data_IF_890885285509
#
_entry.id   IF_890885285509
#
_cell.length_a   1.000
_cell.length_b   1.000
_cell.length_c   1.000
_cell.angle_alpha   90.00
_cell.angle_beta   90.00
_cell.angle_gamma   90.00
#
_symmetry.space_group_name_H-M   'P 1'
#
loop_
_entity.id
_entity.type
_entity.pdbx_description
1 polymer ?
#
# COMPACT_ATOMS: atom_id res chain seq x y z
N UNK A 1 2.31 -23.55 49.16
CA UNK A 1 1.78 -22.42 47.87
C UNK A 1 2.71 -21.12 47.41
N UNK A 2 2.81 -21.54 45.89
CA UNK A 2 4.19 -20.66 45.13
C UNK A 2 4.88 -21.06 44.00
N UNK A 3 3.99 -21.49 43.22
CA UNK A 3 3.87 -20.77 42.14
C UNK A 3 5.33 -20.74 40.88
N UNK A 4 4.81 -22.05 40.29
CA UNK A 4 6.25 -22.03 38.98
C UNK A 4 5.43 -21.43 38.14
N UNK A 5 6.68 -20.30 37.88
CA UNK A 5 6.24 -19.55 36.38
C UNK A 5 7.03 -20.08 35.66
N UNK A 6 6.24 -20.59 34.79
CA UNK A 6 6.34 -21.34 33.36
C UNK A 6 7.79 -19.91 32.39
N UNK A 7 8.46 -20.56 32.38
CA UNK A 7 9.35 -19.90 31.01
C UNK A 7 8.78 -20.03 29.80
N UNK A 8 8.47 -18.88 29.14
CA UNK A 8 8.02 -18.92 28.19
C UNK A 8 9.01 -19.17 26.91
N UNK A 9 8.95 -20.22 26.34
CA UNK A 9 9.29 -20.86 24.96
C UNK A 9 9.88 -19.60 23.99
N UNK A 10 10.88 -18.89 23.54
CA UNK A 10 11.03 -18.38 23.08
C UNK A 10 11.33 -19.21 21.77
N UNK A 11 10.41 -19.00 20.78
CA UNK A 11 10.71 -19.93 19.57
C UNK A 11 11.85 -19.13 18.71
N UNK A 12 12.46 -20.09 18.89
CA UNK A 12 14.20 -19.72 17.44
C UNK A 12 13.45 -18.82 16.41
N UNK A 13 13.93 -17.63 16.06
CA UNK A 13 13.77 -17.25 14.76
C UNK A 13 14.22 -18.09 13.77
N UNK A 14 13.71 -18.18 12.44
CA UNK A 14 14.48 -19.35 11.68
C UNK A 14 15.99 -18.22 10.78
N UNK A 15 16.83 -19.11 11.46
CA UNK A 15 17.64 -18.47 11.13
C UNK A 15 17.86 -18.77 9.41
N UNK A 16 18.20 -17.61 8.62
CA UNK A 16 18.21 -17.86 7.09
C UNK A 16 19.82 -17.23 7.10
N UNK A 17 20.62 -18.38 6.54
CA UNK A 17 22.08 -17.44 6.40
C UNK A 17 21.41 -16.37 5.31
N UNK A 18 22.67 -15.57 5.29
CA UNK A 18 22.60 -13.92 5.18
C UNK A 18 22.66 -13.99 3.54
N UNK A 19 23.45 -15.24 3.24
CA UNK A 19 23.81 -15.35 1.34
C UNK A 19 22.04 -15.84 0.63
N UNK A 20 21.92 -16.97 1.28
CA UNK A 20 20.45 -17.13 0.69
C UNK A 20 18.91 -16.14 1.18
N UNK A 21 19.07 -15.45 2.71
CA UNK A 21 18.17 -14.61 2.40
C UNK A 21 18.33 -13.45 1.23
N UNK A 22 19.22 -12.66 1.02
CA UNK A 22 19.87 -11.74 0.01
C UNK A 22 19.37 -12.38 -1.54
N UNK A 23 19.84 -13.37 -1.34
CA UNK A 23 18.86 -13.77 -2.96
C UNK A 23 17.30 -14.65 -3.13
N UNK A 24 17.29 -14.90 -2.12
CA UNK A 24 15.67 -14.97 -2.41
C UNK A 24 14.82 -13.58 -1.76
N UNK A 25 15.27 -12.70 -1.36
CA UNK A 25 14.72 -11.67 -1.22
C UNK A 25 15.01 -10.90 -2.54
N UNK A 26 15.81 -10.80 -3.47
CA UNK A 26 16.32 -10.24 -4.36
C UNK A 26 14.94 -10.82 -5.67
N UNK A 27 14.55 -12.58 -5.18
CA UNK A 27 14.03 -13.22 -6.11
C UNK A 27 12.41 -12.28 -5.95
N UNK A 28 11.97 -12.35 -4.69
CA UNK A 28 10.67 -11.62 -4.30
C UNK A 28 10.56 -10.21 -4.88
N UNK A 29 10.93 -9.41 -4.58
CA UNK A 29 11.47 -8.28 -5.46
C UNK A 29 11.32 -8.36 -6.85
N UNK A 30 12.08 -9.67 -7.78
CA UNK A 30 12.18 -9.53 -9.03
C UNK A 30 10.40 -10.04 -9.42
N UNK A 31 9.65 -10.70 -8.41
CA UNK A 31 8.23 -11.20 -8.54
C UNK A 31 7.59 -9.85 -8.95
N UNK A 32 7.58 -8.91 -7.95
CA UNK A 32 7.58 -7.85 -7.98
C UNK A 32 7.74 -6.44 -9.03
N UNK A 33 8.90 -6.81 -9.97
CA UNK A 33 9.31 -6.15 -10.76
C UNK A 33 8.20 -7.23 -12.06
N UNK A 34 8.30 -8.07 -12.44
CA UNK A 34 7.62 -8.50 -12.82
C UNK A 34 5.85 -8.65 -13.00
N UNK A 35 5.45 -8.33 -12.00
CA UNK A 35 3.87 -7.75 -11.93
C UNK A 35 4.19 -6.79 -12.47
N UNK A 36 4.78 -5.91 -12.03
CA UNK A 36 4.52 -4.55 -12.81
C UNK A 36 5.04 -4.21 -13.93
N UNK A 37 5.81 -5.14 -14.90
CA UNK A 37 6.11 -5.04 -16.02
C UNK A 37 4.97 -5.26 -16.98
N UNK A 38 4.06 -6.42 -16.29
CA UNK A 38 3.23 -6.99 -16.79
C UNK A 38 2.14 -5.85 -16.63
N UNK A 39 1.79 -5.10 -15.77
CA UNK A 39 0.77 -3.90 -15.71
C UNK A 39 1.28 -3.20 -17.16
N UNK A 40 2.54 -2.84 -17.21
CA UNK A 40 3.37 -1.10 -18.32
C UNK A 40 3.15 -2.08 -19.51
N UNK A 41 2.65 -3.33 -19.53
CA UNK A 41 2.65 -4.29 -21.55
C UNK A 41 1.47 -4.36 -21.51
N UNK A 42 0.16 -5.04 -20.75
CA UNK A 42 -1.07 -5.10 -20.86
C UNK A 42 -2.22 -3.81 -20.79
N UNK A 43 -1.47 -2.68 -20.08
CA UNK A 43 -2.73 -1.41 -19.79
C UNK A 43 -2.63 -0.42 -21.32
N UNK A 44 -3.21 0.02 -21.23
CA UNK A 44 -3.57 0.98 -22.48
C UNK A 44 -3.82 1.89 -22.40
N UNK A 45 -4.26 3.01 -21.05
CA UNK A 45 -4.29 3.89 -21.07
C UNK A 45 -2.78 4.52 -21.12
N UNK A 46 -2.58 6.24 -21.09
CA UNK A 46 -1.71 6.81 -21.06
C UNK A 46 -0.99 7.07 -19.44
N UNK A 47 -1.89 7.22 -18.50
CA UNK A 47 -1.53 7.24 -17.00
C UNK A 47 -1.06 6.42 -17.09
N UNK A 48 -0.96 4.82 -16.74
CA UNK A 48 -0.51 3.50 -16.56
C UNK A 48 0.78 3.69 -17.94
N UNK A 49 0.26 3.25 -19.21
CA UNK A 49 1.71 3.04 -20.19
C UNK A 49 2.38 4.00 -20.32
N UNK A 50 2.10 5.27 -19.98
CA UNK A 50 3.37 6.62 -19.99
C UNK A 50 3.92 6.97 -18.46
N UNK A 51 2.77 7.66 -17.83
CA UNK A 51 2.93 8.25 -16.59
C UNK A 51 3.44 7.50 -15.66
N UNK A 52 3.09 5.62 -15.43
CA UNK A 52 3.23 5.38 -14.49
C UNK A 52 2.99 5.17 -13.27
N UNK A 53 1.86 5.62 -13.31
CA UNK A 53 1.47 5.86 -11.94
C UNK A 53 0.62 4.70 -11.67
N UNK A 54 1.13 3.98 -10.73
CA UNK A 54 0.86 2.29 -10.38
C UNK A 54 1.88 1.90 -9.75
N UNK A 55 1.85 1.00 -8.88
CA UNK A 55 2.33 0.36 -7.92
C UNK A 55 2.00 -1.58 -8.01
N UNK A 56 3.19 -2.37 -7.73
CA UNK A 56 2.74 -3.83 -7.55
C UNK A 56 4.09 -4.03 -5.89
N UNK A 57 3.09 -5.08 -5.32
CA UNK A 57 3.60 -5.48 -3.86
C UNK A 57 3.04 -6.95 -3.61
N UNK A 58 4.20 -8.25 -3.40
CA UNK A 58 3.68 -9.04 -2.60
C UNK A 58 3.83 -8.55 -0.93
N UNK A 59 2.96 -9.31 -0.43
CA UNK A 59 2.23 -9.46 1.05
C UNK A 59 2.83 -10.73 1.47
N UNK A 60 3.17 -11.17 2.85
CA UNK A 60 2.79 -12.03 3.74
C UNK A 60 1.54 -12.46 4.04
N UNK A 61 1.19 -13.47 4.27
CA UNK A 61 -0.15 -13.95 4.94
C UNK A 61 -0.88 -13.03 6.33
N UNK A 62 0.10 -12.01 6.74
CA UNK A 62 -0.71 -11.42 7.77
C UNK A 62 -0.55 -10.19 6.93
N UNK A 63 -0.69 -9.89 5.49
CA UNK A 63 -0.67 -8.78 5.28
C UNK A 63 -0.13 -7.69 5.12
N UNK A 64 1.82 -8.00 5.98
CA UNK A 64 2.81 -7.41 5.62
C UNK A 64 3.42 -7.59 4.64
N UNK A 65 4.11 -6.03 4.27
CA UNK A 65 5.22 -6.04 2.93
C UNK A 65 6.15 -6.61 2.86
N UNK A 66 6.34 -7.16 1.92
CA UNK A 66 7.57 -8.43 1.97
C UNK A 66 8.56 -7.92 0.96
N UNK A 67 8.00 -7.51 -0.35
CA UNK A 67 8.76 -6.93 -2.00
C UNK A 67 7.73 -6.60 -2.65
N UNK A 68 8.21 -5.05 -2.96
CA UNK A 68 7.57 -3.82 -3.43
C UNK A 68 8.55 -3.98 -5.07
N UNK A 69 7.60 -3.16 -6.38
CA UNK A 69 8.52 -2.74 -7.21
C UNK A 69 9.11 -1.80 -6.79
N UNK A 70 10.53 -2.05 -7.12
CA UNK A 70 11.50 -0.36 -7.57
C UNK A 70 10.85 0.85 -8.13
N UNK A 71 10.14 0.05 -8.94
CA UNK A 71 9.35 1.68 -10.55
C UNK A 71 8.35 2.26 -9.54
N UNK A 72 7.81 1.38 -8.64
CA UNK A 72 6.07 1.45 -8.19
C UNK A 72 5.94 2.82 -7.35
N UNK A 73 5.36 3.46 -7.45
CA UNK A 73 5.16 5.28 -6.86
C UNK A 73 5.24 5.38 -5.75
N UNK A 74 5.73 5.56 -4.89
CA UNK A 74 6.29 5.52 -3.84
C UNK A 74 5.63 5.46 -2.53
N UNK A 75 4.23 6.24 -3.28
CA UNK A 75 3.28 6.42 -2.06
C UNK A 75 2.19 4.70 -1.95
N UNK A 76 2.37 4.24 -3.23
CA UNK A 76 1.44 2.67 -3.10
C UNK A 76 2.13 1.43 -2.34
N UNK A 77 3.65 1.72 -1.56
CA UNK A 77 4.09 0.54 -0.93
C UNK A 77 3.34 0.82 0.34
N UNK A 78 2.67 2.06 1.24
CA UNK A 78 2.13 2.21 2.43
C UNK A 78 1.10 2.11 2.01
N UNK A 79 0.35 1.92 1.23
CA UNK A 79 -1.34 1.95 1.24
C UNK A 79 -1.76 0.32 0.90
N UNK A 80 -0.84 -0.30 0.21
CA UNK A 80 -1.21 -1.72 -0.48
C UNK A 80 -1.25 -2.59 0.69
N UNK A 81 -0.21 -3.09 1.85
CA UNK A 81 -0.27 -3.43 2.95
C UNK A 81 -1.80 -3.11 3.98
N UNK A 82 -2.32 -1.43 4.18
CA UNK A 82 -3.44 -1.21 4.68
C UNK A 82 -4.02 -1.39 3.85
N UNK A 83 -4.90 -1.47 2.94
CA UNK A 83 -6.07 -2.16 2.24
C UNK A 83 -5.86 -3.41 2.08
N UNK A 84 -5.31 -3.98 2.14
CA UNK A 84 -5.23 -5.55 2.45
C UNK A 84 -5.70 -5.70 3.91
N UNK A 85 -5.26 -5.60 4.58
CA UNK A 85 -5.43 -5.21 6.32
C UNK A 85 -6.88 -4.85 6.17
N UNK A 86 -7.52 -4.08 5.55
CA UNK A 86 -8.91 -3.73 5.25
C UNK A 86 -9.55 -4.58 4.46
N UNK A 87 -8.91 -5.20 3.55
CA UNK A 87 -9.92 -6.45 3.13
C UNK A 87 -10.13 -7.73 3.79
N UNK A 88 -9.00 -8.14 4.62
CA UNK A 88 -9.03 -9.14 5.54
C UNK A 88 -9.94 -9.01 6.67
N UNK A 89 -10.12 -7.72 7.13
CA UNK A 89 -10.90 -7.00 8.32
C UNK A 89 -12.59 -7.17 7.54
N UNK A 90 -12.55 -7.29 6.64
CA UNK A 90 -14.41 -7.48 6.19
C UNK A 90 -14.33 -8.52 5.18
N UNK A 91 -13.50 -9.50 5.12
CA UNK A 91 -13.17 -10.93 4.95
C UNK A 91 -12.26 -11.73 5.19
N UNK A 92 -12.83 -11.95 6.28
CA UNK A 92 -11.73 -12.71 7.13
C UNK A 92 -10.92 -14.17 6.50
N UNK A 93 -9.67 -14.31 6.38
CA UNK A 93 -8.91 -15.19 5.75
C UNK A 93 -9.69 -16.28 5.62
N UNK A 94 -10.35 -17.06 6.62
CA UNK A 94 -10.81 -18.53 6.63
C UNK A 94 -11.99 -18.42 5.96
N UNK A 95 -12.59 -17.37 5.03
CA UNK A 95 -13.82 -16.94 4.48
C UNK A 95 -12.94 -17.27 2.66
N UNK A 96 -11.85 -16.73 2.70
CA UNK A 96 -12.00 -16.34 1.26
C UNK A 96 -11.17 -18.10 0.79
N UNK A 97 -11.55 -18.03 -0.96
CA UNK A 97 -11.27 -18.80 -1.41
C UNK A 97 -10.45 -18.85 -2.84
N UNK A 98 -9.76 -19.82 -3.14
CA UNK A 98 -9.02 -20.31 -4.51
C UNK A 98 -9.44 -19.06 -5.33
N UNK A 99 -9.28 -18.23 -6.45
CA UNK A 99 -9.86 -17.77 -7.06
C UNK A 99 -10.36 -16.30 -7.03
N UNK A 100 -10.23 -16.08 -5.33
CA UNK A 100 -10.81 -14.79 -5.18
C UNK A 100 -10.26 -13.90 -6.05
N UNK A 101 -10.61 -12.95 -6.25
CA UNK A 101 -10.24 -10.84 -6.29
C UNK A 101 -10.44 -10.23 -5.32
N UNK A 102 -10.37 -9.33 -4.20
CA UNK A 102 -11.06 -8.12 -4.12
C UNK A 102 -10.77 -6.91 -4.56
N UNK A 103 -11.28 -5.72 -4.96
CA UNK A 103 -11.18 -4.31 -5.07
C UNK A 103 -11.84 -3.35 -4.10
N UNK A 104 -11.20 -2.09 -4.20
CA UNK A 104 -11.85 -0.92 -3.81
C UNK A 104 -11.11 0.07 -4.33
N UNK A 105 -11.32 1.44 -4.38
CA UNK A 105 -11.31 2.85 -4.02
C UNK A 105 -10.79 3.54 -2.87
N UNK A 106 -11.26 3.11 -1.93
CA UNK A 106 -11.87 3.72 -0.42
C UNK A 106 -10.56 4.86 -0.29
N UNK A 107 -10.39 6.00 -0.16
CA UNK A 107 -9.72 6.59 -0.39
C UNK A 107 -8.72 6.86 1.08
N UNK A 108 -9.61 5.94 2.60
CA UNK A 108 -9.09 6.36 3.91
C UNK A 108 -8.01 4.87 4.08
N UNK A 109 -8.46 3.92 3.11
CA UNK A 109 -7.69 2.59 3.39
C UNK A 109 -6.29 2.44 1.74
N UNK A 110 -7.02 3.35 0.68
CA UNK A 110 -6.00 3.03 -0.24
C UNK A 110 -5.29 4.93 -0.57
N UNK A 111 -4.72 4.62 -1.64
CA UNK A 111 -4.20 5.82 -2.15
C UNK A 111 -4.98 7.16 -1.74
N UNK A 112 -5.78 7.47 -0.98
CA UNK A 112 -5.92 9.02 -0.83
C UNK A 112 -7.23 9.46 -1.87
N UNK A 113 -7.44 9.50 -2.96
CA UNK A 113 -8.12 9.52 -3.67
C UNK A 113 -8.69 8.51 -5.03
N UNK A 114 -10.08 8.88 -5.67
CA UNK A 114 -11.04 7.63 -6.09
C UNK A 114 -10.51 7.06 -7.45
N UNK A 115 -9.53 7.84 -7.83
CA UNK A 115 -8.48 7.47 -9.45
C UNK A 115 -7.64 5.95 -9.11
N UNK A 116 -6.99 5.81 -7.64
CA UNK A 116 -6.72 4.65 -7.49
C UNK A 116 -7.21 3.10 -6.77
N UNK A 117 -7.81 2.51 -8.15
CA UNK A 117 -8.24 1.45 -7.94
C UNK A 117 -7.04 0.10 -7.19
N UNK A 118 -7.27 -0.42 -6.38
CA UNK A 118 -6.32 -1.73 -5.40
C UNK A 118 -7.70 -2.88 -5.88
N UNK A 119 -6.50 -3.97 -5.88
CA UNK A 119 -6.35 -5.21 -6.40
C UNK A 119 -5.72 -6.52 -5.43
N UNK A 120 -6.73 -6.49 -4.48
CA UNK A 120 -5.85 -7.75 -3.74
C UNK A 120 -6.22 -9.16 -4.42
N UNK A 121 -5.44 -9.60 -4.68
CA UNK A 121 -5.73 -10.98 -5.05
C UNK A 121 -4.76 -12.68 -3.87
N UNK A 122 -5.38 -13.01 -3.36
CA UNK A 122 -4.94 -13.94 -2.51
C UNK A 122 -4.39 -15.19 -2.96
N UNK A 123 -2.94 -15.64 -2.76
CA UNK A 123 -1.98 -17.19 -2.88
C UNK A 123 -2.79 -18.04 -2.08
N UNK A 124 -2.76 -18.87 -2.57
CA UNK A 124 -3.67 -20.39 -1.99
C UNK A 124 -2.21 -21.52 -2.37
N UNK A 125 -1.74 -22.04 -1.04
CA UNK A 125 -1.38 -23.24 -0.84
C UNK A 125 -1.66 -24.28 0.00
N UNK A 126 -1.95 -25.48 -0.27
CA UNK A 126 -2.81 -26.34 0.30
C UNK A 126 -4.14 -25.95 1.38
N UNK A 127 -4.82 -24.78 0.83
CA UNK A 127 -6.25 -24.65 1.33
C UNK A 127 -6.11 -23.32 2.41
N UNK A 128 -4.72 -23.14 2.05
CA UNK A 128 -4.56 -21.59 2.85
C UNK A 128 -3.78 -20.88 2.28
N UNK A 129 -4.12 -19.46 2.84
CA UNK A 129 -3.72 -18.59 2.10
C UNK A 129 -2.39 -18.00 3.09
N UNK A 130 -1.61 -18.00 1.49
CA UNK A 130 0.61 -17.76 1.91
C UNK A 130 1.22 -16.82 1.70
N UNK A 131 0.40 -15.57 0.90
CA UNK A 131 0.65 -14.77 0.55
C UNK A 131 -0.31 -13.30 -0.42
N UNK A 132 -0.08 -12.15 -0.34
CA UNK A 132 -1.39 -11.61 -2.01
C UNK A 132 -0.27 -11.30 -2.56
N UNK A 133 -0.79 -10.91 -3.51
CA UNK A 133 -0.25 -10.34 -4.71
C UNK A 133 -1.58 -9.03 -5.05
N UNK A 134 -0.50 -7.50 -4.61
CA UNK A 134 -1.44 -6.55 -4.34
C UNK A 134 -0.91 -5.31 -6.00
N UNK A 135 -1.84 -5.11 -6.36
CA UNK A 135 -1.99 -3.75 -7.29
C UNK A 135 -2.33 -2.72 -7.18
N UNK A 136 -1.69 -1.54 -6.96
CA UNK A 136 -2.64 -0.24 -7.16
C UNK A 136 -2.56 0.39 -8.60
N UNK A 137 -3.68 1.26 -8.96
CA UNK A 137 -3.26 1.24 -10.42
C UNK A 137 -4.28 2.92 -10.35
N UNK A 138 -3.51 4.48 -11.31
CA UNK A 138 -4.65 5.00 -11.49
C UNK A 138 -5.22 4.84 -12.93
N UNK A 139 -6.55 5.26 -12.54
CA UNK A 139 -7.19 5.03 -13.85
C UNK A 139 -7.61 6.09 -14.27
N UNK A 140 -7.96 6.21 -15.86
CA UNK A 140 -8.26 6.88 -17.00
C UNK A 140 -9.40 8.08 -16.17
N UNK A 141 -10.71 6.74 -15.35
CA UNK A 141 -11.68 7.91 -15.10
C UNK A 141 -12.18 7.37 -14.02
N UNK A 142 -12.75 8.05 -13.21
CA UNK A 142 -13.58 7.43 -11.89
C UNK A 142 -15.18 8.19 -12.14
N UNK A 143 -15.16 8.82 -12.94
CA UNK A 143 -16.76 9.31 -13.07
C UNK A 143 -16.78 10.87 -12.75
N UNK A 144 -17.63 10.72 -11.78
CA UNK A 144 -17.78 12.39 -10.91
C UNK A 144 -17.84 13.72 -12.18
N UNK A 145 -17.81 14.54 -11.24
CA UNK A 145 -17.12 16.32 -11.69
C UNK A 145 -16.07 16.07 -12.48
N UNK A 146 -16.19 17.07 -13.43
CA UNK A 146 -15.69 17.43 -14.34
C UNK A 146 -14.49 18.78 -14.15
N UNK A 147 -14.99 19.46 -13.13
CA UNK A 147 -14.55 20.16 -12.09
C UNK A 147 -14.31 20.41 -10.92
N UNK A 148 -13.18 19.39 -10.79
CA UNK A 148 -12.29 19.07 -9.08
C UNK A 148 -12.72 20.46 -8.37
N UNK A 149 -12.34 21.82 -8.97
CA UNK A 149 -12.73 22.94 -8.26
C UNK A 149 -13.58 23.09 -7.32
N UNK A 150 -14.97 22.80 -8.06
CA UNK A 150 -16.17 22.48 -7.39
C UNK A 150 -16.82 21.87 -6.54
N UNK A 151 -16.23 20.57 -6.76
CA UNK A 151 -15.94 19.81 -5.76
C UNK A 151 -16.44 19.79 -4.06
N UNK A 152 -17.23 19.71 -3.55
CA UNK A 152 -17.26 19.63 -1.96
C UNK A 152 -17.72 18.50 -1.05
N UNK A 153 -17.77 17.29 -1.85
CA UNK A 153 -18.00 16.18 -0.77
C UNK A 153 -17.65 14.99 -1.90
N UNK A 154 -17.24 13.72 -1.08
CA UNK A 154 -16.80 12.82 -1.94
C UNK A 154 -17.43 12.10 -2.90
N UNK A 155 -19.13 12.25 -2.90
CA UNK A 155 -19.57 12.01 -4.32
C UNK A 155 -19.82 12.61 -5.21
N UNK A 156 -19.52 13.77 -5.30
CA UNK A 156 -18.88 14.50 -6.33
C UNK A 156 -17.73 14.30 -6.83
N UNK A 157 -16.85 13.59 -6.26
CA UNK A 157 -15.99 13.19 -6.85
C UNK A 157 -15.50 11.75 -7.94
N UNK A 158 -16.65 10.96 -7.49
CA UNK A 158 -17.12 10.00 -8.61
C UNK A 158 -17.09 8.64 -7.93
N UNK A 159 -16.93 7.39 -9.21
CA UNK A 159 -17.30 6.11 -8.24
C UNK A 159 -16.06 5.44 -7.14
N UNK A 160 -16.84 5.48 -6.12
CA UNK A 160 -16.67 5.30 -5.08
C UNK A 160 -17.07 3.52 -4.86
N UNK A 161 -15.73 2.77 -4.75
CA UNK A 161 -15.97 1.20 -5.06
C UNK A 161 -15.57 0.65 -3.58
N UNK A 162 -16.54 0.06 -2.92
CA UNK A 162 -16.55 -0.37 -1.03
C UNK A 162 -15.57 -1.94 -1.42
N UNK A 163 -15.04 -2.25 -0.48
CA UNK A 163 -14.39 -3.27 -0.47
C UNK A 163 -15.63 -4.39 -0.66
N UNK A 164 -14.83 -4.64 -2.02
CA UNK A 164 -15.90 -6.31 -2.40
C UNK A 164 -15.16 -7.31 -3.59
N UNK A 165 -15.75 -8.28 -3.23
CA UNK A 165 -15.25 -9.11 -4.30
C UNK A 165 -15.44 -9.01 -6.02
N UNK A 166 -14.88 -8.47 -7.07
CA UNK A 166 -14.56 -8.67 -8.02
C UNK A 166 -14.71 -10.12 -8.86
N UNK A 167 -13.79 -11.04 -8.09
CA UNK A 167 -14.14 -12.67 -8.46
C UNK A 167 -14.45 -13.30 -7.65
N UNK A 168 -15.41 -14.47 -7.35
CA UNK A 168 -15.59 -15.21 -6.12
C UNK A 168 -15.18 -16.27 -6.83
N UNK A 169 -14.27 -17.27 -6.01
CA UNK A 169 -13.60 -18.72 -6.43
C UNK A 169 -13.46 -18.66 -8.07
N UNK A 170 -12.96 -17.63 -8.67
CA UNK A 170 -12.92 -17.39 -10.11
C UNK A 170 -13.79 -17.27 -11.19
N UNK A 171 -14.90 -16.89 -10.38
CA UNK A 171 -16.17 -16.10 -11.26
C UNK A 171 -15.93 -14.86 -11.40
N UNK A 172 -15.99 -14.19 -12.55
CA UNK A 172 -16.18 -12.75 -12.88
C UNK A 172 -17.88 -12.17 -11.93
N UNK A 173 -17.41 -11.19 -11.01
CA UNK A 173 -18.57 -10.30 -10.79
C UNK A 173 -19.50 -9.63 -11.83
N UNK A 174 -20.27 -10.23 -12.28
CA UNK A 174 -21.08 -9.19 -13.78
C UNK A 174 -21.47 -8.02 -13.30
N UNK A 175 -21.92 -7.90 -11.88
CA UNK A 175 -22.58 -6.60 -11.51
C UNK A 175 -21.62 -5.84 -10.76
N UNK A 176 -20.65 -6.08 -10.83
CA UNK A 176 -19.18 -5.25 -9.90
C UNK A 176 -18.75 -4.48 -11.24
N UNK A 177 -18.80 -5.26 -12.44
CA UNK A 177 -18.12 -4.81 -13.89
C UNK A 177 -18.86 -3.78 -14.31
N UNK A 178 -20.62 -4.23 -14.16
CA UNK A 178 -21.67 -3.31 -14.90
C UNK A 178 -21.49 -2.12 -14.55
N UNK A 179 -21.65 -2.17 -13.15
CA UNK A 179 -21.63 -1.06 -12.55
C UNK A 179 -20.58 0.01 -12.32
N UNK A 180 -18.60 -0.87 -12.78
CA UNK A 180 -18.27 0.06 -13.07
C UNK A 180 -17.97 0.68 -14.15
N UNK A 181 -18.13 0.00 -15.40
CA UNK A 181 -18.44 0.19 -16.63
C UNK A 181 -19.11 1.58 -17.16
N UNK A 182 -20.45 1.09 -16.01
CA UNK A 182 -21.60 2.36 -16.49
C UNK A 182 -21.35 3.96 -15.91
N UNK A 183 -20.52 3.80 -15.02
CA UNK A 183 -20.00 4.54 -13.99
C UNK A 183 -18.96 5.68 -14.04
N UNK A 184 -18.13 5.29 -15.04
CA UNK A 184 -16.95 6.00 -15.83
C UNK A 184 -16.73 6.12 -17.07
N UNK A 185 -16.03 7.51 -17.52
CA UNK A 185 -16.46 7.97 -18.74
C UNK A 185 -15.76 7.13 -19.82
N UNK A 186 -14.68 6.64 -19.74
CA UNK A 186 -13.52 5.80 -20.45
C UNK A 186 -13.99 4.46 -20.17
N UNK A 187 -14.87 3.78 -20.21
CA UNK A 187 -15.01 2.11 -19.39
C UNK A 187 -13.97 1.54 -20.27
N UNK A 188 -13.86 1.09 -21.29
CA UNK A 188 -12.99 0.62 -22.02
C UNK A 188 -11.25 0.65 -21.84
N UNK A 189 -11.10 2.09 -21.48
CA UNK A 189 -9.55 2.25 -21.23
C UNK A 189 -9.74 1.44 -18.80
N UNK A 190 -10.76 2.12 -18.33
CA UNK A 190 -10.42 1.31 -17.13
C UNK A 190 -10.85 0.16 -16.90
N UNK A 191 -11.37 -0.48 -17.52
CA UNK A 191 -11.81 -1.67 -17.57
C UNK A 191 -10.23 -2.56 -18.47
N UNK A 192 -10.00 -2.27 -18.99
CA UNK A 192 -8.51 -2.82 -19.48
C UNK A 192 -7.13 -2.23 -18.45
N UNK A 193 -7.22 -1.73 -17.90
CA UNK A 193 -6.81 -1.08 -16.39
C UNK A 193 -6.68 -1.90 -15.58
N UNK A 194 -7.89 -2.39 -15.28
CA UNK A 194 -8.44 -3.62 -13.86
C UNK A 194 -7.58 -4.69 -14.43
N UNK A 195 -8.17 -5.23 -16.10
CA UNK A 195 -7.53 -6.78 -16.59
C UNK A 195 -6.11 -6.95 -16.39
N UNK A 196 -5.50 -5.84 -16.36
CA UNK A 196 -4.01 -5.61 -16.77
C UNK A 196 -3.54 -5.63 -15.47
N UNK A 197 -4.31 -4.94 -14.41
CA UNK A 197 -3.55 -5.31 -12.68
C UNK A 197 -4.04 -7.13 -12.25
N UNK A 198 -5.44 -7.46 -13.03
CA UNK A 198 -5.74 -8.73 -12.62
C UNK A 198 -4.66 -9.62 -13.30
N UNK A 199 -4.11 -9.62 -14.41
CA UNK A 199 -3.11 -10.51 -14.90
C UNK A 199 -2.14 -10.48 -14.18
N UNK A 200 -1.51 -9.13 -13.75
CA UNK A 200 -0.20 -9.22 -12.98
C UNK A 200 -0.38 -9.99 -11.71
N UNK A 201 -1.12 -9.38 -11.04
CA UNK A 201 -1.91 -10.31 -9.72
C UNK A 201 -1.78 -11.75 -9.63
N UNK A 202 -2.56 -12.07 -11.05
CA UNK A 202 -2.31 -13.53 -10.94
C UNK A 202 -0.98 -14.09 -11.49
N UNK A 203 -0.08 -13.20 -12.07
CA UNK A 203 1.20 -14.24 -12.65
C UNK A 203 1.98 -13.69 -11.26
N UNK A 204 2.01 -12.68 -10.83
CA UNK A 204 2.49 -12.51 -9.03
C UNK A 204 2.23 -13.87 -7.84
N UNK A 205 1.21 -14.27 -8.17
CA UNK A 205 0.55 -15.42 -7.33
C UNK A 205 1.34 -16.71 -7.88
N UNK A 206 0.96 -16.95 -8.99
CA UNK A 206 2.21 -18.47 -9.78
C UNK A 206 3.36 -18.39 -9.04
N UNK A 207 4.20 -17.20 -9.33
CA UNK A 207 5.32 -16.81 -9.37
C UNK A 207 5.89 -16.98 -7.31
N UNK A 208 4.70 -16.93 -6.81
CA UNK A 208 5.14 -17.03 -5.21
C UNK A 208 5.08 -18.14 -4.78
N UNK A 209 3.99 -19.18 -5.72
CA UNK A 209 4.10 -20.74 -5.25
C UNK A 209 5.26 -21.57 -6.16
N UNK A 210 5.65 -20.99 -6.96
CA UNK A 210 6.86 -21.72 -8.03
C UNK A 210 7.81 -21.21 -6.75
N UNK A 211 7.67 -19.88 -6.46
CA UNK A 211 9.19 -19.64 -5.01
C UNK A 211 9.47 -20.81 -4.04
N UNK A 212 8.13 -20.93 -3.09
CA UNK A 212 7.63 -21.82 -2.37
C UNK A 212 8.07 -23.11 -2.20
N UNK A 213 7.43 -23.42 -3.42
CA UNK A 213 8.00 -24.65 -4.37
C UNK A 213 10.05 -25.10 -4.35
N UNK A 214 10.45 -23.75 -4.98
CA UNK A 214 12.00 -24.45 -5.17
C UNK A 214 12.82 -24.32 -3.52
N UNK A 215 12.06 -23.22 -2.94
CA UNK A 215 12.82 -23.29 -1.45
C UNK A 215 12.29 -24.05 -0.69
N UNK A 216 11.40 -24.57 -0.34
CA UNK A 216 10.82 -25.72 0.34
C UNK A 216 10.29 -25.02 1.68
N UNK A 217 9.54 -24.02 0.82
CA UNK A 217 9.21 -22.67 1.98
C UNK A 217 7.23 -23.17 1.85
N UNK A 218 6.56 -23.36 3.47
CA UNK A 218 5.20 -23.27 3.26
C UNK A 218 4.47 -22.18 2.80
N UNK A 219 4.87 -21.37 3.94
CA UNK A 219 4.34 -19.75 3.68
C UNK A 219 5.54 -18.75 3.38
N UNK A 220 5.27 -17.30 3.68
CA UNK A 220 6.62 -16.42 3.02
C UNK A 220 6.45 -15.42 4.65
N UNK A 221 5.52 -16.42 5.79
CA UNK A 221 5.86 -15.35 6.81
C UNK A 221 7.14 -15.59 7.69
N UNK A 222 8.32 -16.33 7.32
CA UNK A 222 9.23 -16.86 8.32
C UNK A 222 10.21 -15.83 7.50
N UNK A 223 10.52 -15.85 6.14
CA UNK A 223 11.33 -14.92 5.53
C UNK A 223 11.10 -13.72 5.79
N UNK A 224 9.63 -12.78 5.38
CA UNK A 224 9.22 -11.46 5.46
C UNK A 224 9.66 -11.37 7.32
N UNK A 225 9.39 -11.77 8.21
CA UNK A 225 9.88 -11.35 9.56
C UNK A 225 11.24 -11.12 10.20
N UNK A 226 12.23 -12.26 8.82
CA UNK A 226 13.38 -11.67 8.91
C UNK A 226 13.79 -10.39 7.49
N UNK A 227 13.46 -10.62 6.65
CA UNK A 227 13.42 -9.06 5.87
C UNK A 227 12.89 -8.43 6.26
N UNK A 228 11.87 -8.05 6.97
CA UNK A 228 11.24 -7.07 7.72
C UNK A 228 12.21 -6.57 8.98
N UNK A 229 12.64 -7.12 9.96
CA UNK A 229 13.63 -7.23 11.05
C UNK A 229 15.05 -6.32 10.52
N UNK A 230 15.46 -6.97 9.23
CA UNK A 230 16.25 -6.25 8.50
C UNK A 230 16.33 -4.82 8.14
N UNK A 231 15.49 -4.53 7.66
CA UNK A 231 15.13 -3.03 7.02
C UNK A 231 14.73 -2.25 8.10
N UNK A 232 13.95 -2.67 9.15
CA UNK A 232 13.63 -1.82 10.20
C UNK A 232 14.92 -1.39 11.02
N UNK A 233 15.62 -2.88 10.96
CA UNK A 233 17.10 -2.31 11.98
C UNK A 233 17.78 -1.48 10.95
N UNK A 234 17.98 -1.38 9.84
CA UNK A 234 18.71 -0.65 9.25
C UNK A 234 18.24 0.70 9.23
N UNK A 235 16.88 1.11 8.86
CA UNK A 235 16.08 2.25 9.67
C UNK A 235 16.34 2.76 10.56
N UNK A 236 16.01 1.80 11.87
CA UNK A 236 16.72 2.52 13.62
C UNK A 236 18.42 2.59 13.72
N UNK A 237 19.39 2.58 12.85
CA UNK A 237 20.43 2.36 12.61
C UNK A 237 20.33 4.11 12.51
N UNK A 238 19.89 4.43 10.75
CA UNK A 238 20.27 5.13 10.26
C UNK A 238 19.60 6.25 11.07
N UNK A 239 18.23 6.40 11.73
CA UNK A 239 17.80 7.54 12.57
C UNK A 239 18.55 8.12 13.68
N UNK A 240 19.31 6.66 14.41
CA UNK A 240 19.98 6.96 15.64
C UNK A 240 21.59 7.96 14.90
N UNK A 241 21.26 8.41 14.11
CA UNK A 241 22.76 8.82 13.64
C UNK A 241 22.29 10.24 12.97
N UNK A 242 20.83 10.34 12.73
CA UNK A 242 20.45 12.01 13.20
C UNK A 242 20.58 12.30 14.90
N UNK A 243 20.95 13.56 14.93
CA UNK A 243 20.67 14.05 16.26
C UNK A 243 19.70 14.34 16.93
N UNK A 244 19.21 13.80 17.73
CA UNK A 244 17.87 13.99 18.91
C UNK A 244 17.61 15.68 18.92
N UNK A 245 16.59 15.70 18.69
CA UNK A 245 15.82 16.88 18.64
C UNK A 245 14.49 16.77 17.73
N UNK A 246 14.12 18.64 18.01
CA UNK A 246 13.04 19.16 17.46
C UNK A 246 13.26 19.98 15.81
N UNK A 247 12.51 19.69 14.84
CA UNK A 247 12.91 20.11 13.65
C UNK A 247 11.55 20.48 13.05
N UNK A 248 11.42 21.98 12.79
CA UNK A 248 10.18 22.46 12.69
C UNK A 248 10.50 23.71 10.91
N UNK A 249 9.60 22.90 9.92
CA UNK A 249 9.13 23.98 8.99
C UNK A 249 7.75 24.10 8.98
N UNK A 250 7.89 25.32 8.23
CA UNK A 250 6.05 25.62 7.72
C UNK A 250 6.22 26.33 6.24
N UNK A 251 5.16 25.96 5.58
CA UNK A 251 4.94 25.88 4.05
C UNK A 251 3.57 26.91 3.63
N UNK A 252 3.35 27.88 3.05
CA UNK A 252 2.18 28.12 2.27
C UNK A 252 2.78 27.40 0.83
N UNK A 253 1.31 26.77 0.46
CA UNK A 253 1.08 26.23 -0.22
C UNK A 253 -0.15 26.86 -1.62
N UNK A 254 -0.06 26.89 -2.42
CA UNK A 254 -1.40 27.01 -3.55
C UNK A 254 -2.51 26.40 -3.26
N UNK A 255 -3.43 26.99 -3.15
CA UNK A 255 -4.83 26.38 -2.69
C UNK A 255 -5.77 26.33 -3.29
N UNK A 256 -6.92 26.39 -3.34
CA UNK A 256 -8.16 26.49 -4.54
C UNK A 256 -8.86 28.39 -5.00
N UNK A 257 -8.88 28.92 -3.28
CA UNK A 257 -9.02 30.38 -3.40
C UNK A 257 -8.08 31.01 -2.49
N UNK A 258 -7.94 30.66 -1.20
CA UNK A 258 -6.57 31.17 -0.87
C UNK A 258 -5.68 29.96 -0.38
N UNK A 259 -4.41 30.27 -0.33
CA UNK A 259 -3.41 30.05 0.23
C UNK A 259 -3.78 28.55 1.68
N UNK A 260 -3.23 27.93 1.17
CA UNK A 260 -2.98 26.85 2.23
C UNK A 260 -1.70 26.99 3.37
N UNK A 261 -1.73 26.89 4.40
CA UNK A 261 -0.78 27.09 5.42
C UNK A 261 -0.77 25.36 5.84
N UNK A 262 1.00 24.96 6.02
CA UNK A 262 1.23 23.65 6.39
C UNK A 262 2.55 23.76 7.14
N UNK A 263 1.87 23.04 8.47
CA UNK A 263 3.22 23.12 9.49
C UNK A 263 3.52 21.46 9.26
N UNK A 264 4.89 21.39 9.40
CA UNK A 264 5.79 20.20 9.68
C UNK A 264 6.86 20.12 11.34
N UNK A 265 6.20 19.47 12.52
CA UNK A 265 7.45 19.08 13.12
C UNK A 265 7.61 17.95 13.45
N UNK A 266 8.72 17.41 13.51
CA UNK A 266 9.71 16.70 13.12
C UNK A 266 10.38 16.24 14.34
N UNK A 267 9.77 14.90 15.58
CA UNK A 267 10.60 15.02 16.79
C UNK A 267 11.51 13.80 16.32
N UNK A 268 12.82 13.96 16.38
CA UNK A 268 13.69 12.85 16.23
C UNK A 268 14.34 11.99 17.71
N UNK A 269 14.24 11.07 18.11
CA UNK A 269 14.39 10.73 19.52
C UNK A 269 14.89 9.09 19.49
N UNK A 270 16.71 9.10 19.83
CA UNK A 270 16.92 7.88 19.93
C UNK A 270 16.76 7.29 18.23
N UNK A 271 15.84 6.14 18.28
CA UNK A 271 15.59 5.62 16.90
C UNK A 271 14.53 5.89 15.92
N UNK A 272 14.11 6.39 16.63
CA UNK A 272 12.35 6.64 16.24
C UNK A 272 12.47 8.05 15.85
N UNK A 273 11.15 8.49 14.93
CA UNK A 273 10.90 9.83 14.27
C UNK A 273 9.14 9.81 14.53
N UNK A 274 9.12 11.04 15.09
CA UNK A 274 7.61 11.03 14.81
C UNK A 274 6.97 12.29 14.03
N UNK A 275 6.39 12.66 12.80
CA UNK A 275 6.06 13.52 12.19
C UNK A 275 4.30 13.89 12.25
N UNK A 276 4.74 15.16 13.35
CA UNK A 276 3.33 15.94 13.50
C UNK A 276 2.93 17.11 12.51
N UNK A 277 1.50 16.91 12.03
CA UNK A 277 1.60 17.98 11.40
C UNK A 277 0.19 19.03 11.95
N UNK A 278 0.07 18.69 13.70
CA UNK A 278 -0.63 19.80 14.22
C UNK A 278 -0.26 21.55 14.25
N UNK A 279 -1.01 21.97 13.74
CA UNK A 279 -1.09 23.36 13.43
C UNK A 279 -1.13 23.60 11.53
N UNK A 280 -1.25 22.64 10.88
CA UNK A 280 -1.51 22.97 9.66
C UNK A 280 -3.43 23.02 9.34
N UNK A 281 -3.62 23.56 8.05
CA UNK A 281 -4.88 24.61 7.80
C UNK A 281 -6.17 23.06 8.26
N UNK A 282 -7.36 23.37 8.16
CA UNK A 282 -8.71 22.73 8.52
C UNK A 282 -8.47 22.29 6.71
N UNK A 283 -9.73 21.35 6.99
CA UNK A 283 -9.86 20.92 5.49
C UNK A 283 -10.55 21.71 4.79
N UNK A 284 -10.70 21.86 3.57
CA UNK A 284 -11.60 23.06 2.83
C UNK A 284 -12.59 22.42 2.02
N UNK A 285 -13.42 23.06 2.59
CA UNK A 285 -15.26 22.86 2.24
C UNK A 285 -15.34 22.28 0.67
N UNK A 286 -14.45 22.60 -0.28
CA UNK A 286 -14.62 22.66 -1.54
C UNK A 286 -13.01 22.19 -2.03
N UNK A 287 -13.20 21.31 -3.30
CA UNK A 287 -11.83 21.46 -4.06
C UNK A 287 -11.26 20.05 -3.98
N UNK A 288 -10.87 19.14 -4.54
CA UNK A 288 -10.27 17.60 -4.34
C UNK A 288 -8.79 18.20 -4.06
N UNK A 289 -8.50 18.90 -3.09
CA UNK A 289 -7.14 19.23 -2.31
C UNK A 289 -6.76 18.78 -0.79
N UNK A 290 -7.84 18.27 -0.46
CA UNK A 290 -8.08 17.35 1.12
C UNK A 290 -7.54 16.41 1.11
N UNK A 291 -6.48 16.05 2.10
CA UNK A 291 -5.43 14.57 2.05
C UNK A 291 -6.28 13.43 3.03
N UNK A 292 -5.76 12.41 2.89
CA UNK A 292 -6.22 11.00 3.59
C UNK A 292 -4.91 11.05 4.89
N UNK A 293 -5.19 10.58 6.20
CA UNK A 293 -4.09 10.72 6.89
C UNK A 293 -2.84 9.23 6.10
N UNK A 294 -3.68 8.18 5.62
CA UNK A 294 -3.48 7.39 5.11
C UNK A 294 -2.35 7.69 3.81
N UNK A 295 -2.38 8.43 3.08
CA UNK A 295 -2.04 9.39 1.86
C UNK A 295 -0.83 10.25 2.37
N UNK A 296 -1.14 11.12 3.78
CA UNK A 296 -0.16 12.08 4.43
C UNK A 296 0.78 10.98 4.81
N UNK A 297 0.88 9.93 5.38
CA UNK A 297 1.45 8.69 5.89
C UNK A 297 2.83 8.59 4.71
N UNK A 298 2.21 8.28 3.67
CA UNK A 298 2.65 7.45 2.59
C UNK A 298 3.86 8.30 1.75
N UNK A 299 3.61 9.72 2.31
CA UNK A 299 3.75 10.87 1.44
C UNK A 299 5.37 11.73 2.41
N UNK A 300 4.84 11.49 3.73
CA UNK A 300 5.59 11.65 4.34
C UNK A 300 6.83 11.12 5.24
N UNK A 301 6.27 9.51 4.86
CA UNK A 301 7.69 8.60 5.06
C UNK A 301 8.45 8.31 3.91
N UNK A 302 8.05 8.17 2.64
CA UNK A 302 8.90 8.26 1.40
C UNK A 302 9.94 8.50 1.76
N UNK A 303 10.25 10.20 1.49
CA UNK A 303 10.97 11.24 1.71
C UNK A 303 12.03 11.04 2.59
N UNK A 304 12.30 10.68 3.85
CA UNK A 304 12.81 9.86 5.07
C UNK A 304 13.31 8.98 4.70
N UNK A 305 12.54 7.52 3.96
CA UNK A 305 12.99 6.77 4.23
C UNK A 305 14.58 7.06 2.47
N UNK A 306 14.03 7.55 1.49
CA UNK A 306 14.96 7.94 0.56
C UNK A 306 16.25 8.92 1.21
N UNK A 307 16.19 9.73 2.22
CA UNK A 307 17.31 10.33 2.81
C UNK A 307 17.87 9.49 3.92
N UNK A 308 17.43 8.58 4.61
CA UNK A 308 17.83 7.68 6.06
C UNK A 308 18.42 6.42 5.44
N UNK A 309 17.83 5.40 4.53
CA UNK A 309 18.26 4.45 3.83
C UNK A 309 17.58 4.29 2.35
N UNK A 310 18.34 5.20 1.60
CA UNK A 310 18.31 4.93 0.19
C UNK A 310 18.40 3.57 -0.49
N UNK A 311 19.27 2.58 0.32
CA UNK A 311 20.35 1.40 -0.77
C UNK A 311 19.20 0.30 -0.08
N UNK A 312 18.09 0.32 1.29
CA UNK A 312 17.82 -1.21 1.46
C UNK A 312 16.11 -0.48 0.84
N UNK A 313 16.21 -1.96 0.11
CA UNK A 313 14.85 -2.14 -0.01
C UNK A 313 13.42 -1.96 0.72
N UNK A 314 12.83 -1.31 0.48
CA UNK A 314 11.75 -1.03 1.31
C UNK A 314 10.53 -2.22 1.68
N UNK A 315 10.36 -2.20 2.80
CA UNK A 315 9.39 -2.81 3.28
C UNK A 315 8.78 -2.20 4.19
N UNK A 316 7.20 -3.09 5.11
CA UNK A 316 6.84 -2.57 6.14
C UNK A 316 7.63 -2.34 7.18
N UNK A 317 8.88 -2.80 7.55
CA UNK A 317 9.92 -2.96 8.52
C UNK A 317 10.23 -1.28 8.60
N UNK A 318 11.17 -0.83 6.95
CA UNK A 318 11.51 0.41 6.77
C UNK A 318 10.73 1.36 7.58
N UNK A 319 9.22 1.27 8.02
CA UNK A 319 8.60 2.62 7.71
C UNK A 319 8.04 2.16 9.47
N UNK A 320 8.20 1.25 10.41
CA UNK A 320 8.09 1.36 11.46
C UNK A 320 8.36 1.79 12.44
N UNK A 321 9.39 2.74 12.24
CA UNK A 321 10.32 3.67 13.74
C UNK A 321 9.63 5.11 13.08
N UNK A 322 8.86 5.35 11.53
CA UNK A 322 8.47 6.56 11.71
C UNK A 322 6.98 6.83 11.87
N UNK A 323 6.46 7.10 12.75
CA UNK A 323 4.88 7.68 13.05
C UNK A 323 4.39 9.24 12.42
N UNK A 324 3.74 9.10 12.25
CA UNK A 324 3.02 10.40 11.54
C UNK A 324 1.37 10.95 11.82
N UNK A 325 1.27 11.93 12.39
CA UNK A 325 0.11 11.89 13.26
C UNK A 325 -0.45 13.58 12.27
N UNK A 326 -1.53 13.59 12.26
CA UNK A 326 -2.22 14.97 11.75
C UNK A 326 -4.07 15.34 12.26
N UNK A 327 -4.09 16.25 12.79
CA UNK A 327 -5.29 16.52 13.68
C UNK A 327 -6.63 15.77 12.98
N UNK A 328 -7.36 15.48 13.40
CA UNK A 328 -8.55 14.90 12.57
C UNK A 328 -9.17 16.28 11.80
N UNK A 329 -9.53 16.48 10.70
CA UNK A 329 -10.35 17.35 10.35
C UNK A 329 -9.27 18.62 9.41
N UNK A 330 -8.03 17.93 9.82
CA UNK A 330 -6.85 19.18 8.95
C UNK A 330 -6.70 18.90 7.91
N UNK A 331 -6.21 19.52 6.82
CA UNK A 331 -6.44 19.38 5.52
C UNK A 331 -4.91 18.10 5.28
N UNK A 332 -4.54 17.61 6.10
CA UNK A 332 -3.73 16.55 5.91
C UNK A 332 -4.28 14.86 6.58
N UNK A 333 -5.75 15.35 7.49
CA UNK A 333 -5.80 14.17 8.12
C UNK A 333 -7.76 14.89 8.02
N UNK A 334 -8.29 14.14 6.31
CA UNK A 334 -9.76 15.00 6.32
C UNK A 334 -10.79 13.50 6.40
N UNK A 335 -12.15 14.32 7.00
CA UNK A 335 -13.32 13.58 7.30
C UNK A 335 -14.26 13.66 6.01
N UNK A 336 -15.09 12.47 5.95
CA UNK A 336 -15.86 12.79 4.78
C UNK A 336 -17.01 14.00 5.44
#
# INVERSE_FOLDING_TARGET
MSETRGVGQDVAQPSFDPVSLEIMWSRLIGIADEMWVTILRTAVSTIIGAAQDFGCEILDADAGSVAHSNRSMPVFNLVMPTVTRGVIARYPIEQMRPGDVYITNDPWLCAGHLDDIALITPVFRDGQVVAFAVSVAHTTSIGGSLDRRTVRDIYEDGLRIPILKLYDAGRPNETAFAFIRENVRTPDLVLTDIEAQLTANGLGAERVLAFLDEYGLPDLKAISRVIQAYSERAMREAIAAVPDGVYEHEVWADGLDEPVYLRCRILVRGDEILVDYTGSDRQRPRGGINCTLTYTRAHTAYPLKCLLSPTVPANEGTFRPIQVIAPEGSILNCTV
#
